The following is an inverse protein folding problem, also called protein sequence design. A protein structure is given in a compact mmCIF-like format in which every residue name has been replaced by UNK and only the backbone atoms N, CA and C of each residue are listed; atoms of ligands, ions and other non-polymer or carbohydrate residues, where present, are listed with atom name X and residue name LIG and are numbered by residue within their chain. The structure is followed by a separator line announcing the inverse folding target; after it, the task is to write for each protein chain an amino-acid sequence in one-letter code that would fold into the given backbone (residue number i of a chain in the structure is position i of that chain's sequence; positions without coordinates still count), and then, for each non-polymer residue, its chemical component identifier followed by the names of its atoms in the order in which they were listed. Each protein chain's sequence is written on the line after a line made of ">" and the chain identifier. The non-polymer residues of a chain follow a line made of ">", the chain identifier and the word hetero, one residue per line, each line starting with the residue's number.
data_IF_662714795197
#
_entry.id   IF_662714795197
#
_cell.length_a   1.000
_cell.length_b   1.000
_cell.length_c   1.000
_cell.angle_alpha   90.00
_cell.angle_beta   90.00
_cell.angle_gamma   90.00
#
_symmetry.space_group_name_H-M   'P 1'
#
loop_
_entity.id
_entity.type
_entity.pdbx_description
1 polymer ?
#
# COMPACT_ATOMS: atom_id res chain seq x y z
N UNK A 1 -10.04 2.54 -31.49
CA UNK A 1 -10.45 1.14 -30.47
C UNK A 1 -9.38 0.75 -29.98
N UNK A 2 -8.16 0.31 -30.61
CA UNK A 2 -6.49 -0.49 -30.26
C UNK A 2 -6.22 1.00 -29.56
N UNK A 3 -6.58 2.29 -29.61
CA UNK A 3 -5.26 3.08 -28.89
C UNK A 3 -6.01 2.89 -27.23
N UNK A 4 -7.73 3.06 -27.26
CA UNK A 4 -8.15 2.66 -26.31
C UNK A 4 -8.01 1.73 -25.03
N UNK A 5 -7.82 0.59 -26.03
CA UNK A 5 -7.40 -0.84 -24.98
C UNK A 5 -5.74 -0.57 -24.96
N UNK A 6 -5.16 -0.16 -25.42
CA UNK A 6 -3.41 0.01 -25.35
C UNK A 6 -3.15 0.87 -24.11
N UNK A 7 -3.43 2.10 -24.12
CA UNK A 7 -3.95 2.62 -23.03
C UNK A 7 -4.02 2.42 -21.30
N UNK A 8 -5.45 1.77 -21.59
CA UNK A 8 -6.19 1.13 -20.81
C UNK A 8 -4.85 0.25 -20.31
N UNK A 9 -4.21 -0.85 -20.84
CA UNK A 9 -3.54 -1.97 -20.50
C UNK A 9 -2.09 -1.64 -19.71
N UNK A 10 -1.69 -0.33 -20.30
CA UNK A 10 -0.76 0.58 -19.92
C UNK A 10 -1.07 1.28 -18.87
N UNK A 11 -2.50 1.86 -18.03
CA UNK A 11 -2.63 2.17 -16.89
C UNK A 11 -2.90 1.16 -16.17
N UNK A 12 -3.38 -0.04 -16.39
CA UNK A 12 -3.69 -0.96 -15.85
C UNK A 12 -2.37 -1.71 -14.52
N UNK A 13 -1.07 -1.92 -16.31
CA UNK A 13 0.04 -2.21 -15.68
C UNK A 13 0.32 -0.91 -14.74
N UNK A 14 0.58 0.03 -15.00
CA UNK A 14 1.25 1.18 -13.85
C UNK A 14 0.79 1.19 -12.42
N UNK A 15 -0.94 0.87 -12.66
CA UNK A 15 -1.40 0.74 -11.16
C UNK A 15 -0.73 -1.00 -10.43
N UNK A 16 -0.85 -1.87 -11.32
CA UNK A 16 -0.85 -2.82 -10.71
C UNK A 16 0.57 -2.95 -9.80
N UNK A 17 1.36 -2.46 -10.50
CA UNK A 17 3.30 -1.99 -9.68
C UNK A 17 2.97 -1.62 -7.96
N UNK A 18 2.41 -1.08 -7.99
CA UNK A 18 2.77 -0.31 -6.90
C UNK A 18 1.36 -1.51 -5.96
N UNK A 19 0.51 -2.30 -6.54
CA UNK A 19 -0.74 -2.78 -5.75
C UNK A 19 -0.11 -3.76 -5.59
N UNK A 20 0.77 -4.40 -6.41
CA UNK A 20 1.73 -5.84 -6.00
C UNK A 20 2.60 -5.89 -4.88
N UNK A 21 3.32 -4.37 -4.96
CA UNK A 21 4.57 -4.46 -3.71
C UNK A 21 3.59 -3.61 -2.30
N UNK A 22 2.61 -3.18 -2.79
CA UNK A 22 1.53 -2.76 -1.29
C UNK A 22 1.17 -4.72 -0.78
N UNK A 23 0.76 -5.09 -1.44
CA UNK A 23 0.36 -6.50 -1.42
C UNK A 23 1.50 -7.11 -0.40
N UNK A 24 2.59 -7.07 -1.46
CA UNK A 24 3.87 -7.84 -1.06
C UNK A 24 4.04 -7.47 0.48
N UNK A 25 4.27 -6.15 0.77
CA UNK A 25 4.37 -5.89 2.23
C UNK A 25 3.14 -5.99 3.29
N UNK A 26 2.15 -5.77 2.81
CA UNK A 26 1.38 -6.78 3.80
C UNK A 26 1.52 -8.50 3.82
N UNK A 27 1.71 -8.82 3.28
CA UNK A 27 2.43 -10.60 3.72
C UNK A 27 3.57 -10.42 4.54
N UNK A 28 4.55 -9.80 3.83
CA UNK A 28 5.46 -9.39 4.72
C UNK A 28 5.30 -9.12 6.43
N UNK A 29 4.41 -8.43 6.32
CA UNK A 29 4.38 -7.65 7.59
C UNK A 29 3.47 -8.86 8.22
N UNK A 30 2.17 -9.22 7.88
CA UNK A 30 1.47 -10.07 8.65
C UNK A 30 2.56 -11.46 9.09
N UNK A 31 3.42 -11.78 7.79
CA UNK A 31 4.28 -13.34 8.64
C UNK A 31 5.56 -12.70 9.59
N UNK A 32 5.89 -11.94 9.27
CA UNK A 32 7.11 -11.16 9.77
C UNK A 32 6.44 -10.95 11.69
N UNK A 33 5.54 -10.45 11.69
CA UNK A 33 4.64 -10.12 13.39
C UNK A 33 4.64 -11.53 13.71
N UNK A 34 4.37 -12.54 13.01
CA UNK A 34 3.60 -13.86 13.20
C UNK A 34 4.57 -14.93 13.83
N UNK A 35 6.23 -14.54 13.02
CA UNK A 35 7.69 -15.08 13.51
C UNK A 35 8.71 -14.53 14.45
N UNK A 36 8.38 -13.08 14.34
CA UNK A 36 9.61 -12.38 14.80
C UNK A 36 8.96 -12.04 16.34
N UNK A 37 7.45 -11.43 16.50
CA UNK A 37 6.52 -11.13 17.99
C UNK A 37 5.72 -12.05 18.70
N UNK A 38 5.62 -13.49 17.80
CA UNK A 38 4.51 -14.39 18.25
C UNK A 38 3.02 -13.80 17.95
N UNK A 39 3.27 -12.90 17.95
CA UNK A 39 1.37 -12.73 17.22
C UNK A 39 0.83 -13.97 16.83
N UNK A 40 -0.64 -14.02 17.31
CA UNK A 40 -1.54 -14.80 16.58
C UNK A 40 -1.77 -14.13 14.84
N UNK A 41 -2.51 -14.64 14.27
CA UNK A 41 -2.89 -14.12 13.10
C UNK A 41 -3.89 -13.13 12.69
N UNK A 42 -4.52 -13.06 13.75
CA UNK A 42 -5.37 -11.37 14.10
C UNK A 42 -4.89 -10.69 14.98
N UNK A 43 -3.59 -10.99 15.65
CA UNK A 43 -2.95 -9.92 16.19
C UNK A 43 -2.43 -9.23 15.04
N UNK A 44 -1.45 -10.17 14.45
CA UNK A 44 -0.47 -9.44 13.21
C UNK A 44 -1.88 -8.77 12.42
N UNK A 45 -2.66 -9.05 11.61
CA UNK A 45 -3.62 -8.49 11.13
C UNK A 45 -4.01 -7.23 11.16
N UNK A 46 -4.45 -7.34 12.83
CA UNK A 46 -4.97 -5.91 13.59
C UNK A 46 -3.73 -5.17 13.54
N UNK A 47 -2.33 -5.20 13.83
CA UNK A 47 -1.37 -4.31 14.12
C UNK A 47 -1.13 -3.60 13.19
N UNK A 48 -1.45 -4.57 11.46
CA UNK A 48 -1.11 -4.11 10.39
C UNK A 48 -2.66 -3.45 10.11
N UNK A 49 -3.42 -3.55 9.91
CA UNK A 49 -4.49 -2.42 9.62
C UNK A 49 -4.21 -1.16 10.67
N UNK A 50 -4.60 -0.89 12.10
CA UNK A 50 -4.18 -0.03 13.05
C UNK A 50 -2.69 0.99 12.37
N UNK A 51 -1.88 0.23 12.03
CA UNK A 51 -0.77 0.41 11.75
C UNK A 51 -0.46 1.84 10.19
N UNK A 52 -1.14 1.01 9.34
CA UNK A 52 -1.24 1.37 8.07
C UNK A 52 -2.48 2.56 7.94
N UNK A 53 -3.49 2.35 8.51
CA UNK A 53 -4.59 3.18 8.84
C UNK A 53 -4.40 4.47 9.55
N UNK A 54 -3.06 4.75 10.10
CA UNK A 54 -2.64 5.18 11.10
C UNK A 54 -3.65 5.62 12.49
N UNK A 55 -3.72 4.84 12.82
CA UNK A 55 -4.67 4.66 14.06
C UNK A 55 -3.87 4.72 15.47
N UNK A 56 -2.85 3.42 15.00
CA UNK A 56 -1.93 3.04 16.27
C UNK A 56 -2.37 2.90 17.94
N UNK A 57 -3.45 2.65 18.05
CA UNK A 57 -4.08 2.56 19.91
C UNK A 57 -2.96 2.21 20.54
N UNK A 58 -1.88 1.24 20.40
CA UNK A 58 -1.02 0.82 21.39
C UNK A 58 -1.31 -0.35 22.06
N UNK A 59 -2.20 -1.03 21.69
CA UNK A 59 -2.65 -2.09 22.74
C UNK A 59 -2.01 -3.11 22.16
N UNK A 60 -1.56 -3.24 20.69
CA UNK A 60 -1.21 -4.70 20.33
C UNK A 60 0.74 -3.94 19.72
N UNK A 61 0.87 -3.90 20.61
CA UNK A 61 2.60 -3.30 19.97
C UNK A 61 4.08 -4.63 19.83
N UNK A 62 4.74 -3.99 18.92
CA UNK A 62 6.10 -4.96 19.08
C UNK A 62 7.31 -4.67 20.02
N UNK A 63 7.17 -5.94 20.66
CA UNK A 63 8.25 -5.47 22.19
C UNK A 63 10.21 -6.17 21.74
N UNK A 64 10.08 -6.83 21.52
CA UNK A 64 11.28 -7.05 20.77
C UNK A 64 12.49 -6.15 20.17
N UNK A 65 13.24 -5.72 20.25
CA UNK A 65 14.05 -4.97 19.46
C UNK A 65 14.29 -5.38 18.18
N UNK A 66 14.10 -6.53 18.36
CA UNK A 66 14.26 -7.10 16.33
C UNK A 66 12.81 -7.13 15.46
N UNK A 67 11.61 -6.87 16.53
CA UNK A 67 10.59 -6.66 15.73
C UNK A 67 10.13 -4.72 15.82
N UNK A 68 10.85 -4.07 16.80
CA UNK A 68 10.73 -2.66 16.68
C UNK A 68 11.24 -2.38 14.93
N UNK A 69 12.54 -2.99 15.05
CA UNK A 69 13.58 -2.72 13.92
C UNK A 69 12.68 -2.98 12.38
N UNK A 70 11.95 -4.04 12.63
CA UNK A 70 11.14 -4.59 11.56
C UNK A 70 9.89 -4.00 11.34
N UNK A 71 9.66 -3.34 12.49
CA UNK A 71 8.17 -2.64 12.25
C UNK A 71 9.01 -0.96 11.48
N UNK A 72 9.84 -0.16 12.07
CA UNK A 72 10.33 0.57 11.27
C UNK A 72 10.42 0.62 9.91
N UNK A 73 10.98 -0.63 9.74
CA UNK A 73 11.25 -0.89 7.75
C UNK A 73 10.42 -1.03 7.14
N UNK A 74 9.34 -1.98 8.11
CA UNK A 74 7.88 -1.85 7.49
C UNK A 74 6.91 -0.74 7.18
N UNK A 75 7.34 0.14 7.78
CA UNK A 75 6.45 1.81 8.43
C UNK A 75 7.00 2.29 6.88
N UNK A 76 8.44 2.49 6.80
CA UNK A 76 9.22 3.09 6.16
C UNK A 76 8.34 2.69 4.15
N UNK A 77 8.78 1.12 4.60
CA UNK A 77 8.40 0.65 3.30
C UNK A 77 6.99 0.99 2.28
N UNK A 78 6.22 0.61 3.35
CA UNK A 78 4.57 0.19 3.17
C UNK A 78 3.98 2.31 3.20
N UNK A 79 4.77 2.79 3.88
CA UNK A 79 4.57 4.15 3.67
C UNK A 79 5.09 5.09 2.38
N UNK A 80 6.15 4.62 1.71
CA UNK A 80 6.70 5.03 1.17
C UNK A 80 5.80 4.36 -0.38
N UNK A 81 5.56 3.09 -0.67
CA UNK A 81 4.72 2.43 -1.74
C UNK A 81 3.25 3.25 -1.96
N UNK A 82 2.61 3.38 -0.48
CA UNK A 82 1.12 3.88 -0.22
C UNK A 82 0.95 5.24 -1.03
N UNK A 83 2.32 6.47 -0.70
CA UNK A 83 2.35 7.78 -1.23
C UNK A 83 2.28 7.63 -2.67
N UNK A 84 3.20 6.64 -3.34
CA UNK A 84 3.46 6.46 -4.61
C UNK A 84 1.67 5.92 -4.82
N UNK A 85 0.96 5.11 -4.87
CA UNK A 85 0.03 4.51 -5.16
C UNK A 85 -0.72 5.34 -5.55
N UNK A 86 -0.95 6.55 -4.18
CA UNK A 86 -1.75 7.05 -4.41
C UNK A 86 -1.38 8.20 -5.22
N UNK A 87 -0.37 8.75 -5.21
CA UNK A 87 -0.04 9.48 -6.47
C UNK A 87 -0.05 8.96 -8.02
N UNK A 88 -0.04 7.96 -7.60
CA UNK A 88 -0.13 7.66 -9.51
C UNK A 88 -1.67 7.40 -9.70
N UNK A 89 -2.90 7.26 -8.63
CA UNK A 89 -3.89 7.10 -8.80
C UNK A 89 -5.06 8.61 -8.94
N UNK A 90 -4.29 9.23 -8.00
CA UNK A 90 -4.76 10.87 -8.65
C UNK A 90 -3.85 11.59 -9.73
N UNK A 91 -2.87 11.19 -10.16
CA UNK A 91 -2.58 11.77 -11.56
C UNK A 91 -3.16 10.85 -12.50
N UNK A 92 -3.94 9.98 -12.39
CA UNK A 92 -4.69 8.94 -13.39
C UNK A 92 -5.97 9.83 -13.29
N UNK A 93 -6.42 10.16 -12.69
CA UNK A 93 -7.84 11.14 -11.99
C UNK A 93 -7.76 12.51 -12.81
N UNK A 94 -7.01 13.54 -12.51
CA UNK A 94 -6.59 14.41 -13.08
C UNK A 94 -6.42 14.55 -14.20
N UNK A 95 -5.85 13.65 -15.07
CA UNK A 95 -5.51 13.05 -16.46
C UNK A 95 -6.81 13.26 -17.35
N UNK A 96 -7.48 12.35 -16.34
CA UNK A 96 -9.09 11.46 -16.58
C UNK A 96 -9.76 13.03 -17.03
N UNK A 97 -10.02 13.86 -15.91
CA UNK A 97 -10.89 15.04 -15.96
C UNK A 97 -10.39 16.19 -16.54
N UNK A 98 -9.25 16.22 -16.95
CA UNK A 98 -8.40 17.41 -18.10
C UNK A 98 -8.88 16.83 -19.27
N UNK A 99 -8.88 15.58 -19.51
CA UNK A 99 -9.18 14.85 -20.62
C UNK A 99 -10.75 14.82 -21.03
N UNK A 100 -11.65 15.04 -20.04
CA UNK A 100 -13.13 15.33 -20.17
C UNK A 100 -12.90 16.76 -20.47
N UNK A 101 -12.20 18.03 -19.62
CA UNK A 101 -12.71 19.34 -19.93
C UNK A 101 -12.06 19.84 -21.59
N UNK A 102 -11.05 19.03 -21.86
CA UNK A 102 -10.70 19.36 -23.07
C UNK A 102 -11.93 18.90 -24.25
N UNK A 103 -12.10 17.90 -24.19
CA UNK A 103 -12.98 17.41 -24.51
C UNK A 103 -14.38 17.99 -25.10
N UNK A 104 -15.22 18.66 -23.75
CA UNK A 104 -15.96 19.49 -24.21
C UNK A 104 -15.73 21.15 -24.55
N UNK A 105 -14.93 21.32 -25.37
CA UNK A 105 -14.44 22.85 -25.81
C UNK A 105 -14.20 22.52 -27.61
#
# INVERSE_FOLDING_TARGET
>A
MRLRSRLRTLILKELLVPLLALLTIIIVGFVGFMLIEGFSALQSLYVMVITFATIGYGDVVPVTDTGKIFTICLIISGFTVGVYAIGKISAFFVEGELSKLLKLR
#
